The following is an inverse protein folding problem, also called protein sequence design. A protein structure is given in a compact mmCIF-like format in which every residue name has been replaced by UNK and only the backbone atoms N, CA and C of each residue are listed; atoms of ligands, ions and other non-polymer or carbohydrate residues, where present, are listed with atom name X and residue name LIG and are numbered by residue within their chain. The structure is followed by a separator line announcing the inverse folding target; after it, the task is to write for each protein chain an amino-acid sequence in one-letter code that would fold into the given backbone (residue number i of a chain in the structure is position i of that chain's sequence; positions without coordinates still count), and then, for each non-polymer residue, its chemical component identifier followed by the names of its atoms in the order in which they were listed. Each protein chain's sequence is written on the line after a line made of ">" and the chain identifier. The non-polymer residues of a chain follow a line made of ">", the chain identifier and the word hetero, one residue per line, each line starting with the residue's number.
data_IF_571426174119
#
_entry.id   IF_571426174119
#
_cell.length_a   1.000
_cell.length_b   1.000
_cell.length_c   1.000
_cell.angle_alpha   90.00
_cell.angle_beta   90.00
_cell.angle_gamma   90.00
#
_symmetry.space_group_name_H-M   'P 1'
#
loop_
_entity.id
_entity.type
_entity.pdbx_description
1 polymer ?
#
# COMPACT_ATOMS: atom_id res chain seq x y z
N UNK A 1 19.13 39.50 -9.27
CA UNK A 1 18.72 38.34 -9.84
C UNK A 1 19.61 37.71 -10.03
N UNK A 2 20.05 36.45 -8.74
CA UNK A 2 20.65 35.32 -8.59
C UNK A 2 20.28 34.14 -8.86
N UNK A 3 20.57 33.05 -10.10
CA UNK A 3 19.94 32.53 -10.37
C UNK A 3 21.26 31.46 -9.08
N UNK A 4 20.58 31.24 -8.27
CA UNK A 4 21.07 30.17 -7.39
C UNK A 4 20.46 28.41 -8.16
N UNK A 5 21.57 28.07 -8.97
CA UNK A 5 21.63 26.76 -9.31
C UNK A 5 21.36 25.98 -7.58
N UNK A 6 19.75 25.79 -7.70
CA UNK A 6 19.78 25.22 -6.25
C UNK A 6 19.94 23.77 -6.05
N UNK A 7 20.99 22.76 -4.93
CA UNK A 7 21.01 21.99 -4.64
C UNK A 7 19.92 20.99 -4.38
N UNK A 8 19.23 20.76 -4.76
CA UNK A 8 18.16 19.46 -4.37
C UNK A 8 18.28 19.33 -2.59
N UNK A 9 17.26 19.97 -1.96
CA UNK A 9 17.56 19.95 -0.14
C UNK A 9 17.49 18.37 -0.05
N UNK A 10 17.74 17.63 1.28
CA UNK A 10 18.31 15.80 1.32
C UNK A 10 16.32 15.67 1.70
N UNK A 11 15.71 16.65 2.19
CA UNK A 11 14.46 16.51 2.40
C UNK A 11 13.25 15.61 1.42
N UNK A 12 13.53 17.03 0.07
CA UNK A 12 12.95 17.20 -1.12
C UNK A 12 13.26 15.97 -1.77
N UNK A 13 14.55 15.09 -1.74
CA UNK A 13 15.06 14.32 -2.74
C UNK A 13 14.11 12.85 -1.53
N UNK A 14 14.39 12.83 -0.49
CA UNK A 14 13.94 11.98 -0.09
C UNK A 14 12.09 11.66 -0.29
N UNK A 15 12.11 12.65 0.05
CA UNK A 15 10.18 12.68 -0.46
C UNK A 15 10.14 12.64 -2.22
N UNK A 16 10.60 12.61 -2.93
CA UNK A 16 11.15 12.54 -4.16
C UNK A 16 10.86 10.56 -4.23
N UNK A 17 12.66 10.07 -3.59
CA UNK A 17 12.05 8.86 -3.32
C UNK A 17 11.32 8.05 -3.07
N UNK A 18 10.62 8.57 -2.13
CA UNK A 18 9.42 8.02 -1.33
C UNK A 18 8.16 8.12 -2.26
N UNK A 19 7.86 8.87 -3.24
CA UNK A 19 6.85 9.01 -3.99
C UNK A 19 6.86 7.93 -4.69
N UNK A 20 7.80 8.19 -5.57
CA UNK A 20 8.18 7.36 -6.46
C UNK A 20 8.11 5.76 -6.27
N UNK A 21 8.51 5.37 -5.16
CA UNK A 21 8.32 3.50 -4.35
C UNK A 21 6.99 3.59 -4.31
N UNK A 22 6.29 4.58 -3.51
CA UNK A 22 4.63 4.26 -3.28
C UNK A 22 4.19 3.84 -4.55
N UNK A 23 4.09 4.91 -5.53
CA UNK A 23 2.95 4.98 -6.59
C UNK A 23 3.21 3.68 -7.51
N UNK A 24 4.20 2.58 -7.57
CA UNK A 24 3.71 1.25 -7.96
C UNK A 24 2.81 0.71 -7.49
N UNK A 25 2.65 0.51 -6.47
CA UNK A 25 1.74 -0.41 -5.43
C UNK A 25 0.49 -0.04 -5.48
N UNK A 26 -0.17 1.48 -5.98
CA UNK A 26 -1.80 1.32 -6.02
C UNK A 26 -2.17 1.50 -7.58
N UNK A 27 -0.64 1.65 -8.26
CA UNK A 27 -0.95 1.76 -9.98
C UNK A 27 -1.16 -0.05 -10.75
N UNK A 28 0.23 -0.12 -10.51
CA UNK A 28 0.89 -1.27 -11.11
C UNK A 28 -0.05 -2.58 -10.33
N UNK A 29 0.18 -2.79 -9.11
CA UNK A 29 -0.13 -3.67 -8.20
C UNK A 29 -1.66 -4.16 -8.09
N UNK A 30 -2.45 -3.07 -7.23
CA UNK A 30 -3.74 -2.72 -7.00
C UNK A 30 -4.70 -2.90 -8.64
N UNK A 31 -4.22 -1.86 -9.23
CA UNK A 31 -5.26 -1.31 -10.50
C UNK A 31 -5.22 -2.86 -11.82
N UNK A 32 -3.41 -2.53 -12.40
CA UNK A 32 -3.51 -3.19 -13.51
C UNK A 32 -3.13 -4.78 -13.55
N UNK A 33 -2.84 -5.30 -12.15
CA UNK A 33 -2.15 -6.69 -12.31
C UNK A 33 -3.42 -7.05 -11.48
N UNK A 34 -2.89 -7.12 -9.89
CA UNK A 34 -4.52 -7.96 -8.89
C UNK A 34 -5.81 -7.68 -9.07
N UNK A 35 -6.18 -6.64 -9.32
CA UNK A 35 -7.49 -6.33 -9.93
C UNK A 35 -8.32 -7.27 -11.00
N UNK A 36 -7.57 -7.29 -12.22
CA UNK A 36 -7.69 -8.11 -13.08
C UNK A 36 -7.91 -9.50 -13.04
N UNK A 37 -6.57 -9.57 -12.24
CA UNK A 37 -6.05 -11.16 -12.12
C UNK A 37 -6.95 -11.77 -11.51
N UNK A 38 -7.41 -11.23 -10.27
CA UNK A 38 -8.56 -11.88 -9.30
C UNK A 38 -9.17 -12.25 -9.81
N UNK A 39 -10.24 -11.23 -10.41
CA UNK A 39 -11.69 -11.86 -11.58
C UNK A 39 -11.57 -12.74 -12.30
N UNK A 40 -10.18 -12.91 -13.14
CA UNK A 40 -10.16 -13.96 -14.21
C UNK A 40 -10.22 -15.17 -13.86
N UNK A 41 -8.60 -14.87 -12.62
CA UNK A 41 -7.46 -16.30 -12.94
C UNK A 41 -8.25 -17.16 -10.82
N UNK A 42 -8.34 -16.27 -10.11
CA UNK A 42 -8.27 -16.79 -9.09
C UNK A 42 -10.01 -17.70 -8.42
N UNK A 43 -10.87 -17.43 -8.98
CA UNK A 43 -12.19 -18.19 -8.80
C UNK A 43 -12.30 -18.63 -10.18
N UNK A 44 -13.55 -19.82 -10.39
CA UNK A 44 -14.71 -20.11 -11.42
C UNK A 44 -15.43 -19.11 -11.64
N UNK A 45 -16.46 -18.59 -10.85
CA UNK A 45 -17.37 -16.95 -11.21
C UNK A 45 -16.28 -15.67 -11.07
N UNK A 46 -16.76 -15.18 -11.96
CA UNK A 46 -15.61 -13.64 -11.93
C UNK A 46 -16.57 -12.95 -11.44
N UNK A 47 -18.03 -13.04 -11.12
CA UNK A 47 -19.16 -12.37 -10.13
C UNK A 47 -18.42 -12.07 -8.49
N UNK A 48 -18.25 -13.57 -8.23
CA UNK A 48 -17.98 -14.16 -6.88
C UNK A 48 -16.48 -13.02 -6.74
N UNK A 49 -15.47 -13.34 -7.31
CA UNK A 49 -14.80 -12.62 -7.06
C UNK A 49 -14.23 -10.93 -6.79
N UNK A 50 -14.93 -10.81 -7.97
CA UNK A 50 -15.20 -9.00 -8.08
C UNK A 50 -16.07 -8.63 -6.68
N UNK A 51 -17.15 -9.57 -6.13
CA UNK A 51 -17.58 -8.61 -5.00
C UNK A 51 -16.35 -9.15 -3.96
N UNK A 52 -15.50 -10.69 -3.87
CA UNK A 52 -14.84 -10.70 -2.92
C UNK A 52 -13.66 -9.74 -2.55
N UNK A 53 -13.11 -9.00 -4.00
CA UNK A 53 -12.24 -8.07 -4.14
C UNK A 53 -12.98 -6.89 -3.88
N UNK A 54 -14.01 -6.10 -3.80
CA UNK A 54 -14.84 -5.53 -3.22
C UNK A 54 -14.92 -5.32 -2.02
N UNK A 55 -15.19 -6.01 -1.67
CA UNK A 55 -14.96 -6.19 -0.27
C UNK A 55 -14.54 -6.40 0.67
N UNK A 56 -12.49 -6.83 0.06
CA UNK A 56 -11.18 -6.62 0.69
C UNK A 56 -11.15 -4.97 0.29
N UNK A 57 -11.41 -4.58 -0.54
CA UNK A 57 -11.24 -3.20 -0.55
C UNK A 57 -12.18 -2.18 0.34
N UNK A 58 -13.24 -2.55 0.68
CA UNK A 58 -14.17 -1.90 1.61
C UNK A 58 -13.89 -2.11 3.23
N UNK A 59 -12.84 -3.20 3.22
CA UNK A 59 -12.68 -3.90 4.75
C UNK A 59 -11.59 -2.77 4.69
N UNK A 60 -10.38 -2.48 3.98
CA UNK A 60 -9.23 -1.69 4.06
C UNK A 60 -9.47 -0.37 4.46
N UNK A 61 -10.28 -0.20 3.61
CA UNK A 61 -10.79 0.81 3.27
C UNK A 61 -11.26 1.75 5.05
N UNK A 62 -12.22 1.23 5.54
CA UNK A 62 -12.83 1.09 6.80
C UNK A 62 -11.95 0.78 7.85
N UNK A 63 -10.56 0.05 8.16
CA UNK A 63 -9.88 -0.08 8.98
C UNK A 63 -8.78 1.00 8.71
N UNK A 64 -8.32 1.70 7.72
CA UNK A 64 -7.53 3.03 7.59
C UNK A 64 -8.71 4.04 7.70
N UNK A 65 -10.01 4.05 7.57
CA UNK A 65 -10.78 5.75 7.94
C UNK A 65 -10.48 5.48 9.60
N UNK A 66 -10.79 4.07 10.35
CA UNK A 66 -10.25 3.98 11.92
C UNK A 66 -8.95 4.72 12.59
N UNK A 67 -8.23 4.25 11.86
CA UNK A 67 -6.70 4.16 12.25
C UNK A 67 -6.12 5.30 11.83
N UNK A 68 -6.40 5.95 10.94
CA UNK A 68 -5.84 7.31 10.34
C UNK A 68 -5.23 8.26 11.21
N UNK A 69 -7.11 8.76 12.13
CA UNK A 69 -6.37 9.44 13.29
C UNK A 69 -6.09 9.67 14.32
N UNK A 70 -5.99 8.06 14.67
CA UNK A 70 -4.88 7.78 15.69
C UNK A 70 -3.45 7.63 15.11
N UNK A 71 -3.36 7.32 14.22
CA UNK A 71 -1.87 6.97 13.50
C UNK A 71 -1.48 8.25 13.50
N UNK A 72 -2.60 9.53 12.62
CA UNK A 72 -2.09 10.75 12.38
C UNK A 72 -1.46 11.55 13.69
N UNK A 73 -1.97 11.60 14.66
CA UNK A 73 -1.81 11.99 15.62
C UNK A 73 -0.56 11.45 16.91
N UNK A 74 -0.26 10.23 16.41
CA UNK A 74 1.26 9.89 16.55
C UNK A 74 2.04 10.26 15.68
N UNK A 75 1.87 10.49 14.48
CA UNK A 75 2.73 11.41 13.47
C UNK A 75 2.96 12.61 13.83
N UNK A 76 2.28 13.12 14.56
CA UNK A 76 2.38 14.41 14.68
C UNK A 76 3.22 14.80 16.15
N UNK A 77 2.92 13.75 17.34
CA UNK A 77 3.55 13.47 18.26
C UNK A 77 5.34 12.97 18.46
N UNK A 78 5.63 12.57 17.27
CA UNK A 78 6.65 11.19 17.23
C UNK A 78 7.68 12.09 16.47
N UNK A 79 8.72 13.06 17.18
CA UNK A 79 9.68 13.57 16.60
C UNK A 79 10.36 12.80 15.51
N UNK A 80 10.77 11.63 15.16
CA UNK A 80 11.18 10.62 14.42
C UNK A 80 10.34 10.03 13.44
N UNK A 81 10.12 10.47 12.36
CA UNK A 81 9.47 10.07 11.24
C UNK A 81 9.67 8.56 10.40
N UNK A 82 10.64 8.62 10.61
CA UNK A 82 11.71 7.87 9.53
C UNK A 82 11.60 5.95 10.17
N UNK A 83 11.55 5.76 11.03
CA UNK A 83 11.62 4.31 11.85
C UNK A 83 9.72 3.80 11.38
N UNK A 84 9.05 4.95 11.55
CA UNK A 84 8.00 4.31 11.16
C UNK A 84 7.65 4.37 9.85
N UNK A 85 7.91 5.00 8.59
CA UNK A 85 8.14 4.79 7.48
C UNK A 85 8.98 3.38 6.71
N UNK A 86 9.93 3.09 7.77
CA UNK A 86 10.52 1.76 7.39
C UNK A 86 9.72 0.74 7.99
N UNK A 87 9.14 0.84 9.23
CA UNK A 87 8.42 -0.39 10.01
C UNK A 87 7.12 -0.69 8.67
N UNK A 88 6.43 0.23 7.97
CA UNK A 88 5.28 0.07 7.51
C UNK A 88 6.04 -0.31 6.03
N UNK A 89 7.09 0.28 5.66
CA UNK A 89 7.50 0.09 4.43
C UNK A 89 7.76 -1.92 4.38
N UNK A 90 8.45 -2.32 5.40
CA UNK A 90 8.74 -3.84 5.44
C UNK A 90 7.13 -4.23 5.82
N UNK A 91 6.43 -4.29 6.19
CA UNK A 91 5.29 -4.91 6.16
C UNK A 91 4.83 -5.25 4.61
N UNK A 92 4.87 -4.10 3.79
CA UNK A 92 4.43 -3.96 2.47
C UNK A 92 5.39 -4.60 1.62
N UNK A 93 6.48 -4.56 1.89
CA UNK A 93 7.50 -5.22 1.28
C UNK A 93 6.99 -7.16 1.47
N UNK A 94 7.30 -7.44 2.83
CA UNK A 94 6.62 -8.81 3.29
C UNK A 94 5.19 -8.90 2.18
N UNK A 95 4.63 -8.42 2.50
CA UNK A 95 2.86 -9.08 2.07
C UNK A 95 3.10 -9.19 -0.04
N UNK A 96 3.84 -8.28 -0.54
CA UNK A 96 4.07 -7.79 -1.44
C UNK A 96 4.85 -9.50 -2.23
N UNK A 97 6.00 -9.46 -1.66
CA UNK A 97 6.72 -10.99 -1.31
C UNK A 97 5.79 -12.11 -1.29
N UNK A 98 5.22 -12.29 -0.47
CA UNK A 98 3.86 -13.27 -0.70
C UNK A 98 3.11 -13.57 -1.08
N UNK A 99 2.61 -12.00 -2.29
CA UNK A 99 1.31 -12.28 -3.07
C UNK A 99 2.43 -13.01 -4.22
N UNK A 100 3.84 -13.21 -4.19
CA UNK A 100 4.28 -14.12 -5.14
C UNK A 100 3.29 -15.58 -5.29
N UNK A 101 3.38 -16.18 -4.23
CA UNK A 101 2.68 -17.50 -3.93
C UNK A 101 0.97 -17.44 -4.18
N UNK A 102 0.43 -16.31 -4.71
CA UNK A 102 -0.88 -15.47 -5.13
C UNK A 102 -1.08 -16.56 -6.33
N UNK A 103 -0.71 -17.90 -6.85
CA UNK A 103 -1.09 -18.92 -7.90
C UNK A 103 -2.20 -19.08 -8.31
N UNK A 104 -3.53 -19.66 -9.41
CA UNK A 104 -4.59 -20.06 -9.07
C UNK A 104 -4.24 -21.98 -8.41
N UNK A 105 -5.69 -21.94 -7.76
CA UNK A 105 -6.15 -22.91 -6.91
C UNK A 105 -5.25 -22.61 -5.09
N UNK A 106 -4.64 -21.09 -5.03
CA UNK A 106 -4.14 -20.88 -4.08
C UNK A 106 -5.73 -20.40 -2.77
N UNK A 107 -5.49 -20.57 -1.90
CA UNK A 107 -6.19 -20.02 -1.01
C UNK A 107 -6.64 -18.56 -1.22
N UNK A 108 -8.28 -18.10 -1.72
CA UNK A 108 -8.01 -16.86 -2.31
C UNK A 108 -8.56 -15.75 -0.63
N UNK A 109 -8.77 -16.33 0.18
CA UNK A 109 -8.45 -15.08 1.83
C UNK A 109 -7.20 -15.11 2.01
N UNK A 110 -6.46 -15.75 1.78
CA UNK A 110 -4.82 -15.26 1.91
C UNK A 110 -4.54 -14.14 1.15
N UNK A 111 -4.54 -14.02 -0.04
CA UNK A 111 -4.20 -13.29 -1.45
C UNK A 111 -5.13 -12.07 -0.64
N UNK A 112 -6.43 -12.08 -0.42
CA UNK A 112 -7.20 -11.16 -0.06
C UNK A 112 -6.72 -10.37 1.04
N UNK A 113 -6.19 -11.12 2.33
CA UNK A 113 -5.43 -10.19 3.48
C UNK A 113 -4.29 -9.99 3.31
N UNK A 114 -3.72 -11.10 2.72
CA UNK A 114 -2.43 -9.61 2.24
C UNK A 114 -2.49 -8.58 1.34
N UNK A 115 -3.69 -8.25 0.11
CA UNK A 115 -4.00 -6.91 -0.09
C UNK A 115 -4.53 -6.30 1.11
N UNK A 116 -5.09 -6.76 1.87
CA UNK A 116 -5.87 -5.69 2.70
C UNK A 116 -4.82 -5.24 3.75
N UNK A 117 -3.45 -5.71 4.31
CA UNK A 117 -2.45 -5.74 5.13
C UNK A 117 -1.38 -4.96 4.06
N UNK A 118 -1.52 -4.84 2.85
CA UNK A 118 -0.36 -4.43 2.08
C UNK A 118 -0.94 -2.68 1.87
N UNK A 119 -2.59 -3.09 1.71
CA UNK A 119 -3.08 -1.64 1.30
C UNK A 119 -3.33 -0.86 2.61
N UNK A 120 -3.06 -0.84 3.42
CA UNK A 120 -3.12 -0.80 5.27
C UNK A 120 -1.55 0.17 5.47
N UNK A 121 -1.17 -0.73 4.92
CA UNK A 121 0.88 -0.44 5.29
C UNK A 121 0.91 0.05 4.25
N UNK A 122 0.40 0.97 2.69
CA UNK A 122 0.92 1.74 1.98
C UNK A 122 0.14 2.72 2.47
N UNK A 123 -0.91 3.06 3.07
CA UNK A 123 -1.91 4.20 3.29
C UNK A 123 -0.70 4.43 4.64
N UNK A 124 -1.06 4.41 5.42
CA UNK A 124 -0.16 4.31 6.77
C UNK A 124 1.41 5.06 6.80
N UNK A 125 2.08 4.37 5.46
CA UNK A 125 3.40 4.97 5.55
C UNK A 125 3.42 6.16 4.78
N UNK A 126 2.22 6.55 3.92
CA UNK A 126 2.13 8.25 3.70
C UNK A 126 1.45 9.20 4.60
N UNK A 127 1.14 8.96 5.72
CA UNK A 127 0.63 9.30 6.95
C UNK A 127 1.84 9.73 7.45
N UNK A 128 3.05 9.13 7.25
CA UNK A 128 4.29 9.32 8.04
C UNK A 128 5.08 9.95 7.45
N UNK A 129 5.30 10.52 6.21
CA UNK A 129 5.88 10.55 4.90
C UNK A 129 6.11 12.44 4.69
#
# INVERSE_FOLDING_TARGET
>A
MKTSHGTIDRGVRGWMFFDWAAQPFFTVVTTFIFGPYFVSRMTDDPVSAQTAWSNAATISGIIIAILAPILGSIADESGSRKPWIAFFALIKIACLALLWTAAPGSPVAFVLLLMILASIAAEFSIVFN
#
